data_IF_579200425976
#
_entry.id   IF_579200425976
#
_cell.length_a   1.000
_cell.length_b   1.000
_cell.length_c   1.000
_cell.angle_alpha   90.00
_cell.angle_beta   90.00
_cell.angle_gamma   90.00
#
_symmetry.space_group_name_H-M   'P 1'
#
loop_
_entity.id
_entity.type
_entity.pdbx_description
1 polymer ?
#
# COMPACT_ATOMS: atom_id res chain seq x y z
N UNK A 1 7.54 -0.10 20.53
CA UNK A 1 7.52 1.38 21.31
C UNK A 1 9.09 1.31 21.53
N UNK A 2 10.13 0.19 21.92
CA UNK A 2 11.28 0.01 22.24
C UNK A 2 12.21 1.26 20.30
N UNK A 3 12.19 0.58 19.54
CA UNK A 3 12.33 1.15 18.34
C UNK A 3 12.04 2.77 18.33
N UNK A 4 11.09 3.40 18.65
CA UNK A 4 10.80 4.76 18.33
C UNK A 4 11.41 5.81 19.26
N UNK A 5 12.87 5.13 19.80
CA UNK A 5 14.00 5.76 20.74
C UNK A 5 15.08 5.93 19.51
N UNK A 6 14.80 5.17 18.34
CA UNK A 6 16.18 4.66 16.98
C UNK A 6 15.24 5.42 15.96
N UNK A 7 13.95 6.30 16.13
CA UNK A 7 13.71 6.07 15.01
C UNK A 7 14.39 7.26 13.93
N UNK A 8 15.17 8.46 14.65
CA UNK A 8 16.30 9.21 13.78
C UNK A 8 17.15 8.20 12.93
N UNK A 9 17.72 7.53 13.76
CA UNK A 9 18.98 6.47 12.74
C UNK A 9 18.19 5.11 12.13
N UNK A 10 16.75 5.37 11.97
CA UNK A 10 16.25 4.41 11.05
C UNK A 10 15.63 4.39 10.10
N UNK A 11 16.05 3.66 8.57
CA UNK A 11 15.66 4.11 7.16
C UNK A 11 14.48 3.22 6.87
N UNK A 12 14.34 2.11 7.38
CA UNK A 12 13.11 0.74 7.70
C UNK A 12 12.88 0.63 9.04
N UNK A 13 11.74 -0.02 8.87
CA UNK A 13 10.42 -0.45 10.16
C UNK A 13 10.17 -2.07 9.53
N UNK A 14 10.40 -3.06 10.20
CA UNK A 14 9.82 -4.22 9.47
C UNK A 14 8.96 -4.68 10.52
N UNK A 15 7.59 -4.67 9.70
CA UNK A 15 6.41 -5.30 10.89
C UNK A 15 6.14 -6.75 10.13
N UNK A 16 6.28 -7.78 10.72
CA UNK A 16 5.99 -8.94 10.61
C UNK A 16 4.26 -9.41 10.80
N UNK A 17 4.08 -9.84 10.00
CA UNK A 17 2.47 -9.96 9.69
C UNK A 17 2.67 -11.81 10.06
N UNK A 18 3.34 -12.49 9.99
CA UNK A 18 3.60 -14.05 10.32
C UNK A 18 4.31 -14.01 12.01
N UNK A 19 4.44 -14.91 12.62
CA UNK A 19 5.32 -15.61 14.02
C UNK A 19 6.83 -15.66 13.05
N UNK A 20 7.44 -14.93 13.75
CA UNK A 20 8.67 -15.92 12.69
C UNK A 20 9.38 -16.93 13.20
N UNK A 21 9.66 -17.50 11.97
CA UNK A 21 10.69 -18.93 12.51
C UNK A 21 9.92 -19.75 11.25
N UNK A 22 9.08 -19.42 10.62
CA UNK A 22 8.64 -20.94 9.40
C UNK A 22 7.80 -19.86 8.19
N UNK A 23 8.38 -20.66 6.98
CA UNK A 23 7.80 -20.23 5.60
C UNK A 23 6.72 -20.82 5.56
N UNK A 24 5.53 -20.02 4.78
CA UNK A 24 4.73 -20.69 4.14
C UNK A 24 2.88 -20.18 5.15
N UNK A 25 3.17 -19.04 6.31
CA UNK A 25 2.18 -18.83 7.24
C UNK A 25 1.53 -17.87 6.57
N UNK A 26 0.32 -18.25 6.77
CA UNK A 26 -0.83 -17.38 6.60
C UNK A 26 -0.47 -15.69 7.04
N UNK A 27 -1.00 -14.49 6.64
CA UNK A 27 -1.29 -13.48 7.32
C UNK A 27 -2.05 -13.50 8.23
N UNK A 28 -1.57 -12.65 9.41
CA UNK A 28 -2.14 -12.50 10.67
C UNK A 28 -2.67 -11.05 10.62
N UNK A 29 -4.07 -11.07 10.12
CA UNK A 29 -5.53 -9.93 9.92
C UNK A 29 -5.17 -8.67 10.94
N UNK A 30 -4.56 -9.04 12.06
CA UNK A 30 -4.47 -8.08 13.02
C UNK A 30 -3.72 -6.50 12.77
N UNK A 31 -2.55 -7.99 11.94
CA UNK A 31 -1.10 -7.03 11.34
C UNK A 31 -1.92 -5.37 10.85
N UNK A 32 -2.75 -5.51 10.31
CA UNK A 32 -3.34 -4.29 9.39
C UNK A 32 -3.55 -3.29 10.82
N UNK A 33 -4.01 -3.64 11.80
CA UNK A 33 -4.16 -2.24 12.91
C UNK A 33 -2.64 -1.67 13.54
N UNK A 34 -1.69 -2.99 13.47
CA UNK A 34 -0.74 -2.69 13.48
C UNK A 34 0.50 -1.98 13.06
N UNK A 35 0.21 -2.04 11.43
CA UNK A 35 1.06 -1.23 10.62
C UNK A 35 0.06 0.51 10.89
N UNK A 36 -1.16 0.21 10.86
CA UNK A 36 -2.00 1.50 10.55
C UNK A 36 -1.16 2.90 11.95
N UNK A 37 -1.35 1.61 13.10
CA UNK A 37 -1.19 2.07 14.56
C UNK A 37 0.36 2.95 14.38
N UNK A 38 1.52 2.17 13.86
CA UNK A 38 2.82 2.22 14.18
C UNK A 38 3.12 3.47 12.80
N UNK A 39 2.08 3.23 11.58
CA UNK A 39 2.47 4.39 10.44
C UNK A 39 1.89 6.05 11.19
N UNK A 40 1.10 6.12 12.02
CA UNK A 40 0.69 6.96 12.61
C UNK A 40 1.70 7.49 13.42
N UNK A 41 2.19 6.85 14.38
CA UNK A 41 3.12 7.38 15.84
C UNK A 41 4.17 7.74 14.59
N UNK A 42 4.71 6.64 13.78
CA UNK A 42 6.29 7.15 13.11
C UNK A 42 5.78 8.61 12.34
N UNK A 43 4.48 9.01 11.51
CA UNK A 43 4.23 10.28 11.28
C UNK A 43 4.36 11.51 12.14
N UNK A 44 4.05 11.37 13.13
CA UNK A 44 4.55 12.57 14.56
C UNK A 44 5.84 12.52 14.78
N UNK A 45 6.55 11.59 14.56
CA UNK A 45 8.00 11.58 14.89
C UNK A 45 8.46 11.58 13.56
N UNK A 46 7.91 12.52 12.66
CA UNK A 46 8.48 12.66 10.90
C UNK A 46 9.62 11.35 10.83
N UNK A 47 9.37 10.42 10.97
CA UNK A 47 10.02 9.50 10.10
C UNK A 47 9.80 9.56 8.48
N UNK A 48 11.10 9.11 8.03
CA UNK A 48 11.13 9.53 6.42
C UNK A 48 11.53 8.25 6.06
N UNK A 49 11.71 7.10 6.39
CA UNK A 49 11.78 5.79 6.03
C UNK A 49 10.43 5.23 5.67
N UNK A 50 10.99 3.83 5.37
CA UNK A 50 9.72 2.83 4.66
C UNK A 50 9.01 1.64 6.33
N UNK A 51 7.91 1.62 5.97
CA UNK A 51 6.98 0.63 7.03
C UNK A 51 7.27 -0.66 6.24
N UNK A 52 8.01 -2.19 6.45
CA UNK A 52 7.54 -3.12 5.42
C UNK A 52 6.98 -4.12 6.02
N UNK A 53 5.88 -4.74 5.40
CA UNK A 53 5.10 -5.93 5.53
C UNK A 53 5.82 -7.16 5.28
N UNK A 54 6.29 -7.99 6.43
CA UNK A 54 7.22 -9.17 5.93
C UNK A 54 6.41 -10.65 6.94
N UNK A 55 5.76 -11.23 5.79
CA UNK A 55 4.99 -12.54 6.16
C UNK A 55 3.89 -12.93 5.34
N UNK A 56 3.35 -14.05 4.62
CA UNK A 56 2.23 -14.14 4.21
C UNK A 56 1.45 -12.92 3.42
N UNK A 57 2.32 -11.76 3.07
CA UNK A 57 1.66 -10.74 1.66
C UNK A 57 2.00 -11.52 0.10
N UNK A 58 0.64 -11.34 -0.43
CA UNK A 58 -0.15 -11.72 -1.21
C UNK A 58 -0.96 -10.56 -2.44
N UNK A 59 -1.37 -10.98 -3.38
CA UNK A 59 -2.18 -9.97 -4.49
C UNK A 59 -3.42 -10.03 -4.03
N UNK A 60 -3.69 -10.51 -2.34
CA UNK A 60 -5.06 -10.11 -2.16
C UNK A 60 -4.99 -8.92 -0.73
N UNK A 61 -4.27 -8.78 -0.16
CA UNK A 61 -3.75 -8.21 0.87
C UNK A 61 -2.71 -6.88 0.61
N UNK A 62 -1.95 -6.72 -0.42
CA UNK A 62 -0.88 -6.14 -0.59
C UNK A 62 -1.41 -4.62 -0.73
N UNK A 63 -2.80 -4.44 -1.60
CA UNK A 63 -3.33 -3.31 -1.44
C UNK A 63 -3.33 -2.91 0.05
N UNK A 64 -4.52 -3.66 0.74
CA UNK A 64 -5.17 -3.27 2.32
C UNK A 64 -3.32 -2.50 3.31
N UNK A 65 -2.56 -3.83 2.81
CA UNK A 65 -0.89 -3.08 3.69
C UNK A 65 -0.25 -1.61 3.26
N UNK A 66 -0.42 -1.64 1.71
CA UNK A 66 -0.36 0.00 1.31
C UNK A 66 -1.46 1.02 1.82
N UNK A 67 -2.80 0.80 2.20
CA UNK A 67 -3.40 1.43 2.70
C UNK A 67 -2.86 1.68 4.05
N UNK A 68 -2.97 0.95 4.94
CA UNK A 68 -2.62 0.79 6.15
C UNK A 68 -1.13 1.72 6.60
N UNK A 69 -0.39 1.69 5.35
CA UNK A 69 0.71 2.40 5.74
C UNK A 69 2.39 2.05 4.94
N UNK A 70 2.19 0.50 4.83
CA UNK A 70 3.42 0.11 4.45
C UNK A 70 3.48 0.53 2.91
N UNK A 71 4.85 0.66 2.39
CA UNK A 71 5.68 0.82 2.07
C UNK A 71 7.02 0.08 1.30
N UNK A 72 6.82 -0.70 1.47
CA UNK A 72 8.26 -2.19 1.42
C UNK A 72 7.05 -3.47 1.60
N UNK A 73 7.39 -4.51 1.02
CA UNK A 73 6.47 -5.46 1.08
C UNK A 73 7.65 -6.63 0.56
N UNK A 74 7.34 -8.22 1.73
CA UNK A 74 8.09 -9.00 1.40
C UNK A 74 7.29 -10.28 0.74
N UNK A 75 7.24 -10.42 -0.39
CA UNK A 75 6.18 -11.51 -1.38
C UNK A 75 7.32 -13.29 -1.39
N UNK A 76 6.90 -14.08 -0.01
CA UNK A 76 8.00 -15.13 0.07
C UNK A 76 7.43 -15.93 -0.99
N UNK A 77 6.26 -16.96 0.31
CA UNK A 77 6.06 -18.21 -1.10
C UNK A 77 4.77 -17.76 -2.00
N UNK A 78 4.15 -16.41 -2.09
CA UNK A 78 3.42 -16.08 -3.43
C UNK A 78 4.47 -15.92 -4.16
N UNK A 79 5.71 -15.66 -3.89
CA UNK A 79 6.11 -15.28 -5.37
C UNK A 79 7.07 -16.52 -5.91
N UNK A 80 7.91 -17.09 -4.90
CA UNK A 80 8.34 -18.07 -4.74
C UNK A 80 8.00 -19.45 -5.20
N UNK A 81 8.47 -19.75 -6.23
CA UNK A 81 7.58 -21.30 -7.02
C UNK A 81 6.49 -20.63 -8.53
N UNK A 82 6.36 -19.80 -8.68
CA UNK A 82 5.99 -19.44 -9.65
C UNK A 82 6.38 -19.24 -10.68
N UNK A 83 5.73 -20.09 -11.78
CA UNK A 83 6.57 -20.12 -13.09
C UNK A 83 6.60 -19.05 -14.01
N UNK A 84 6.14 -17.53 -13.46
CA UNK A 84 6.75 -16.22 -13.94
C UNK A 84 7.07 -15.49 -12.50
N UNK A 85 7.36 -15.47 -11.77
CA UNK A 85 7.88 -14.64 -11.10
C UNK A 85 8.12 -12.84 -11.53
N UNK A 86 8.23 -12.32 -12.82
CA UNK A 86 8.20 -11.42 -13.09
C UNK A 86 6.88 -10.08 -13.30
N UNK A 87 5.95 -11.51 -13.86
CA UNK A 87 4.63 -11.04 -14.11
C UNK A 87 4.23 -11.17 -12.96
N UNK A 88 4.50 -12.00 -11.51
CA UNK A 88 3.68 -11.90 -10.15
C UNK A 88 4.51 -10.71 -9.46
N UNK A 89 5.37 -9.93 -9.48
CA UNK A 89 6.04 -8.88 -9.55
C UNK A 89 5.36 -7.53 -9.96
N UNK A 90 4.91 -7.42 -11.22
CA UNK A 90 4.18 -6.74 -11.89
C UNK A 90 2.99 -6.66 -11.43
N UNK A 91 2.30 -7.52 -11.09
CA UNK A 91 0.85 -7.54 -10.21
C UNK A 91 0.84 -6.97 -9.16
N UNK A 92 1.51 -7.36 -8.03
CA UNK A 92 2.09 -6.81 -6.98
C UNK A 92 2.05 -5.37 -7.01
N UNK A 93 3.06 -4.89 -8.04
CA UNK A 93 3.19 -3.30 -8.26
C UNK A 93 1.67 -2.65 -8.49
N UNK A 94 1.07 -3.20 -9.69
CA UNK A 94 -0.29 -3.42 -10.30
C UNK A 94 -1.51 -2.59 -9.12
N UNK A 95 -1.12 -4.10 -8.07
CA UNK A 95 -2.39 -4.00 -6.89
C UNK A 95 -2.30 -2.43 -5.89
N UNK A 96 -0.69 -2.43 -5.90
CA UNK A 96 -0.15 -1.31 -4.77
C UNK A 96 -0.69 0.55 -5.76
N UNK A 97 -0.39 0.46 -7.35
CA UNK A 97 -0.80 1.08 -8.08
C UNK A 97 -2.54 1.26 -7.88
N UNK A 98 -3.19 0.77 -7.61
CA UNK A 98 -4.75 0.78 -7.50
C UNK A 98 -5.27 1.11 -6.73
N UNK A 99 -4.35 0.88 -5.43
CA UNK A 99 -4.77 1.53 -3.64
C UNK A 99 -4.37 2.89 -3.74
N UNK A 100 -3.15 3.26 -4.92
CA UNK A 100 -2.69 4.40 -4.62
C UNK A 100 -3.76 5.26 -5.20
N UNK A 101 -4.04 4.99 -6.50
CA UNK A 101 -5.02 6.00 -7.50
C UNK A 101 -6.56 6.16 -6.61
N UNK A 102 -6.86 5.09 -5.92
CA UNK A 102 -8.18 5.10 -4.94
C UNK A 102 -7.86 6.13 -3.60
N UNK A 103 -6.62 5.93 -3.23
CA UNK A 103 -6.02 6.69 -1.84
C UNK A 103 -6.26 8.07 -2.43
N UNK A 104 -5.30 8.66 -3.77
CA UNK A 104 -5.36 10.10 -4.73
C UNK A 104 -6.84 10.68 -5.08
N UNK A 105 -7.50 9.85 -5.45
CA UNK A 105 -8.98 10.15 -6.18
C UNK A 105 -9.34 10.56 -4.57
N UNK A 106 -9.67 10.00 -3.60
CA UNK A 106 -10.45 10.12 -2.44
C UNK A 106 -9.60 11.77 -1.42
N UNK A 107 -8.52 11.62 -1.70
CA UNK A 107 -7.94 13.01 -1.20
C UNK A 107 -8.49 14.17 -2.01
N UNK A 108 -8.64 14.17 -3.61
CA UNK A 108 -8.79 15.37 -4.35
C UNK A 108 -10.41 15.74 -3.71
N UNK A 109 -11.40 14.91 -3.94
CA UNK A 109 -12.23 14.63 -3.69
C UNK A 109 -12.44 15.57 -1.97
N UNK A 110 -11.98 15.20 -0.96
CA UNK A 110 -11.99 15.47 0.24
C UNK A 110 -11.22 17.34 0.09
N UNK A 111 -10.48 17.42 -0.71
CA UNK A 111 -9.50 18.94 -0.54
C UNK A 111 -10.42 19.72 -1.56
N UNK A 112 -11.41 19.34 -2.63
CA UNK A 112 -12.42 19.81 -3.58
C UNK A 112 -13.14 19.47 -4.57
N UNK A 113 -13.92 18.19 -3.89
CA UNK A 113 -14.89 17.75 -4.35
C UNK A 113 -14.95 16.97 -6.05
N UNK A 114 -15.80 16.84 -6.64
CA UNK A 114 -16.01 16.25 -7.63
C UNK A 114 -15.09 16.90 -8.74
N UNK A 115 -14.99 18.33 -8.67
CA UNK A 115 -14.81 19.28 -9.23
C UNK A 115 -12.64 19.05 -9.43
N UNK A 116 -12.72 18.90 -8.37
CA UNK A 116 -11.24 18.72 -8.46
C UNK A 116 -10.43 17.24 -9.03
N UNK A 117 -11.25 15.97 -8.71
CA UNK A 117 -11.40 14.92 -9.24
C UNK A 117 -11.05 15.40 -10.37
N UNK A 118 -12.27 15.78 -11.56
CA UNK A 118 -12.67 15.70 -13.15
C UNK A 118 -10.75 16.51 -13.37
N UNK A 119 -10.90 17.38 -12.87
CA UNK A 119 -9.42 18.55 -13.40
C UNK A 119 -8.26 17.64 -13.15
N UNK A 120 -8.06 16.86 -11.89
CA UNK A 120 -6.54 16.32 -11.31
C UNK A 120 -7.12 14.77 -12.60
N UNK A 121 -8.13 14.30 -12.92
CA UNK A 121 -7.98 12.83 -13.89
C UNK A 121 -7.87 13.53 -15.25
N UNK A 122 -8.09 14.54 -15.74
CA UNK A 122 -8.09 16.09 -16.90
C UNK A 122 -6.32 16.08 -17.34
N UNK A 123 -5.72 16.22 -16.52
CA UNK A 123 -4.03 16.11 -16.66
C UNK A 123 -3.34 15.43 -17.72
N UNK A 124 -4.10 13.61 -16.98
CA UNK A 124 -3.79 12.80 -17.54
C UNK A 124 -3.99 12.26 -19.37
N UNK A 125 -2.47 12.74 -20.10
CA UNK A 125 -3.09 12.71 -21.44
C UNK A 125 -3.52 11.68 -22.24
N UNK A 126 -4.76 11.08 -22.41
CA UNK A 126 -5.11 10.08 -22.95
C UNK A 126 -4.89 8.66 -22.96
N UNK A 127 -5.59 8.04 -22.29
CA UNK A 127 -5.23 6.25 -22.34
C UNK A 127 -5.24 5.11 -21.61
N UNK A 128 -5.14 4.07 -21.44
CA UNK A 128 -5.41 3.15 -20.38
C UNK A 128 -5.41 3.71 -18.88
N UNK A 129 -4.41 4.64 -18.63
CA UNK A 129 -4.07 5.31 -17.26
C UNK A 129 -4.86 6.19 -17.30
N UNK A 130 -6.06 6.76 -17.57
CA UNK A 130 -7.38 7.81 -17.73
C UNK A 130 -8.44 6.76 -17.51
N UNK A 131 -8.74 5.91 -18.22
CA UNK A 131 -9.67 5.15 -18.53
C UNK A 131 -9.66 4.55 -16.83
N UNK A 132 -8.77 3.94 -16.32
CA UNK A 132 -8.55 3.12 -15.21
C UNK A 132 -9.08 4.54 -14.05
N UNK A 133 -8.64 5.64 -13.60
CA UNK A 133 -8.97 6.82 -13.28
C UNK A 133 -10.29 6.99 -13.03
N UNK A 134 -11.22 7.25 -14.32
CA UNK A 134 -12.32 7.74 -14.74
C UNK A 134 -13.34 6.66 -13.84
N UNK A 135 -13.01 4.87 -14.18
CA UNK A 135 -13.47 3.82 -13.58
C UNK A 135 -13.53 4.09 -11.94
N UNK A 136 -12.25 4.00 -11.51
CA UNK A 136 -12.29 3.93 -9.86
C UNK A 136 -13.13 5.81 -9.41
N UNK A 137 -12.85 6.51 -9.96
CA UNK A 137 -13.61 7.75 -9.57
C UNK A 137 -15.14 7.44 -9.55
N UNK A 138 -15.79 6.63 -10.12
CA UNK A 138 -17.43 6.18 -10.92
C UNK A 138 -17.49 5.40 -9.32
N UNK A 139 -16.72 4.20 -9.50
CA UNK A 139 -16.67 3.06 -8.30
C UNK A 139 -16.65 3.66 -6.93
N UNK A 140 -15.89 5.12 -6.96
CA UNK A 140 -16.35 6.20 -5.65
C UNK A 140 -16.80 6.74 -5.60
N UNK A 141 -17.97 6.79 -6.73
CA UNK A 141 -18.81 8.09 -6.60
C UNK A 141 -18.64 9.42 -6.22
N UNK A 142 -17.99 9.17 -7.21
CA UNK A 142 -17.31 10.58 -7.42
C UNK A 142 -16.92 11.73 -8.94
N UNK A 143 -17.82 10.69 -9.80
CA UNK A 143 -18.20 10.90 -10.96
C UNK A 143 -19.37 10.57 -11.28
#
# INVERSE_FOLDING_TARGET
QWCYKFVELLDQIIIMSVVPGKSGQKFIESTHEKIQRIAKDLKARKFEGYIEADGGVNLENIGACFEDGARAFVGGSAIIGQSDVRMFIKEFRNQVLESRRRLLIKKAHDLGGTELVNSWIDLHIVGEKKDKLVQIAKELGFQ
#
